data_IF_021876018739
#
_entry.id   IF_021876018739
#
_cell.length_a   1.000
_cell.length_b   1.000
_cell.length_c   1.000
_cell.angle_alpha   90.00
_cell.angle_beta   90.00
_cell.angle_gamma   90.00
#
_symmetry.space_group_name_H-M   'P 1'
#
loop_
_entity.id
_entity.type
_entity.pdbx_description
1 polymer ?
#
# COMPACT_ATOMS: atom_id res chain seq x y z
N UNK A 1 23.83 -3.54 -27.15
CA UNK A 1 24.56 -2.69 -25.55
C UNK A 1 24.98 -1.57 -25.37
N UNK A 2 23.96 -0.53 -25.36
CA UNK A 2 24.98 0.47 -24.54
C UNK A 2 23.38 1.57 -24.72
N UNK A 3 22.56 1.74 -24.00
CA UNK A 3 21.22 2.14 -23.33
C UNK A 3 21.02 1.66 -22.34
N UNK A 4 21.20 1.65 -21.17
CA UNK A 4 20.44 1.96 -19.72
C UNK A 4 21.20 2.57 -18.25
N UNK A 5 22.63 2.87 -18.54
CA UNK A 5 23.19 3.83 -17.74
C UNK A 5 22.81 5.07 -17.45
N UNK A 6 22.19 5.98 -18.53
CA UNK A 6 21.38 7.45 -18.34
C UNK A 6 20.15 7.43 -17.44
N UNK A 7 19.39 5.89 -17.76
CA UNK A 7 18.34 5.82 -17.43
C UNK A 7 18.09 5.56 -15.48
N UNK A 8 18.91 4.99 -15.34
CA UNK A 8 18.93 4.57 -13.67
C UNK A 8 19.80 5.54 -13.33
N UNK A 9 20.35 6.52 -13.91
CA UNK A 9 21.47 7.75 -12.82
C UNK A 9 19.75 8.64 -12.67
N UNK A 10 19.25 8.95 -13.18
CA UNK A 10 18.08 9.76 -13.37
C UNK A 10 17.04 9.30 -13.10
N UNK A 11 16.44 7.93 -12.74
CA UNK A 11 15.58 7.52 -12.11
C UNK A 11 15.81 7.47 -10.19
N UNK A 12 17.05 6.84 -10.11
CA UNK A 12 17.85 6.89 -9.01
C UNK A 12 17.95 8.47 -8.09
N UNK A 13 17.99 9.71 -8.88
CA UNK A 13 18.27 11.37 -8.71
C UNK A 13 16.74 11.80 -8.42
N UNK A 14 15.56 10.86 -8.78
CA UNK A 14 14.49 10.83 -8.86
C UNK A 14 13.51 10.85 -7.75
N UNK A 15 14.49 9.27 -7.51
CA UNK A 15 13.82 8.73 -6.35
C UNK A 15 15.02 9.51 -5.02
N UNK A 16 15.79 9.80 -4.87
CA UNK A 16 16.91 10.81 -3.79
C UNK A 16 16.41 11.70 -3.80
N UNK A 17 15.83 12.64 -4.65
CA UNK A 17 14.96 13.80 -4.57
C UNK A 17 13.93 13.86 -3.49
N UNK A 18 12.72 12.68 -3.79
CA UNK A 18 11.66 12.34 -3.49
C UNK A 18 12.00 12.08 -1.79
N UNK A 19 12.57 10.80 -1.49
CA UNK A 19 13.14 10.70 -0.02
C UNK A 19 13.38 11.73 0.68
N UNK A 20 14.16 12.56 0.01
CA UNK A 20 15.19 13.84 0.73
C UNK A 20 14.08 14.92 0.93
N UNK A 21 13.25 15.11 0.16
CA UNK A 21 12.22 16.09 0.37
C UNK A 21 11.05 16.15 1.82
N UNK A 22 10.66 14.56 1.69
CA UNK A 22 10.30 13.54 2.55
C UNK A 22 10.53 13.36 3.98
N UNK A 23 12.13 13.51 4.36
CA UNK A 23 12.86 13.85 5.49
C UNK A 23 12.96 14.89 5.53
N UNK A 24 13.12 16.27 4.99
CA UNK A 24 12.87 17.38 5.42
C UNK A 24 11.22 17.34 5.91
N UNK A 25 10.30 17.83 5.07
CA UNK A 25 9.14 17.18 5.95
C UNK A 25 9.01 16.87 7.52
N UNK A 26 9.45 16.03 7.22
CA UNK A 26 9.28 15.16 8.66
C UNK A 26 10.24 15.49 9.63
N UNK A 27 11.74 16.32 9.33
CA UNK A 27 12.42 16.59 10.25
C UNK A 27 11.82 18.55 10.38
N UNK A 28 11.09 18.67 9.80
CA UNK A 28 10.37 20.13 10.14
C UNK A 28 9.65 19.75 11.10
N UNK A 29 8.51 18.78 10.82
CA UNK A 29 7.39 18.43 12.16
C UNK A 29 8.27 17.99 13.63
N UNK A 30 8.66 17.11 13.11
CA UNK A 30 9.41 17.03 14.40
C UNK A 30 9.95 17.51 15.31
N UNK A 31 11.37 18.57 14.50
CA UNK A 31 11.94 19.46 15.37
C UNK A 31 11.38 20.72 15.70
N UNK A 32 10.49 21.46 14.78
CA UNK A 32 9.63 22.58 14.85
C UNK A 32 8.93 22.30 16.48
N UNK A 33 8.49 21.19 16.32
CA UNK A 33 7.70 21.08 17.77
C UNK A 33 8.62 21.59 19.27
N UNK A 34 10.05 21.34 18.96
CA UNK A 34 11.00 21.11 19.89
C UNK A 34 11.65 22.70 20.48
N UNK A 35 11.12 23.33 19.63
CA UNK A 35 11.83 25.14 19.80
C UNK A 35 12.83 25.26 18.80
N UNK A 36 12.29 25.20 17.41
CA UNK A 36 13.11 25.79 16.83
C UNK A 36 14.88 25.03 16.02
N UNK A 37 14.71 24.24 14.83
CA UNK A 37 15.68 23.73 14.45
C UNK A 37 16.27 24.71 13.49
N UNK A 38 17.51 25.01 12.74
CA UNK A 38 17.79 26.19 11.47
C UNK A 38 17.50 25.06 10.58
N UNK A 39 17.31 26.22 9.68
CA UNK A 39 17.05 25.36 7.85
C UNK A 39 18.18 24.80 7.89
N UNK A 40 19.42 24.47 8.30
CA UNK A 40 20.69 24.33 7.82
C UNK A 40 20.74 22.99 8.69
N UNK A 41 20.74 22.26 9.78
CA UNK A 41 20.27 21.47 10.62
C UNK A 41 19.46 20.54 10.13
N UNK A 42 18.44 21.01 9.08
CA UNK A 42 17.40 20.59 9.00
C UNK A 42 17.89 19.72 7.47
N UNK A 43 18.70 20.31 6.83
CA UNK A 43 18.96 19.61 5.40
C UNK A 43 20.22 18.97 5.68
N UNK A 44 20.93 19.46 6.49
CA UNK A 44 22.22 18.75 6.56
C UNK A 44 21.69 17.11 6.92
N UNK A 45 20.76 17.27 8.33
CA UNK A 45 20.48 16.13 8.99
C UNK A 45 19.44 14.71 7.90
N UNK A 46 18.78 15.94 7.18
CA UNK A 46 17.58 15.25 6.35
C UNK A 46 18.79 14.49 5.07
N UNK A 47 19.64 14.72 4.32
CA UNK A 47 20.47 14.41 3.77
C UNK A 47 21.48 13.17 4.13
N UNK A 48 21.65 13.15 5.70
CA UNK A 48 22.28 11.56 6.51
C UNK A 48 20.92 10.69 6.58
N UNK A 49 19.97 11.10 6.46
CA UNK A 49 18.93 10.61 6.62
C UNK A 49 18.47 9.72 5.74
N UNK A 50 18.54 9.90 4.71
CA UNK A 50 18.40 9.82 3.07
C UNK A 50 19.36 9.12 2.42
N UNK A 51 20.31 9.05 2.79
CA UNK A 51 21.75 8.42 2.61
C UNK A 51 21.58 7.05 3.24
N UNK A 52 21.11 7.33 4.67
CA UNK A 52 20.89 5.77 5.09
C UNK A 52 19.38 4.66 4.68
N UNK A 53 18.41 5.32 4.43
CA UNK A 53 17.50 4.64 4.04
C UNK A 53 17.01 4.73 2.43
N UNK A 54 17.79 5.09 1.38
CA UNK A 54 18.02 5.44 0.04
C UNK A 54 17.31 4.31 -0.67
N UNK A 55 18.55 2.56 -0.04
CA UNK A 55 18.88 1.02 -0.85
C UNK A 55 17.36 0.34 -0.03
N UNK A 56 16.75 1.38 0.40
CA UNK A 56 14.81 1.03 0.37
C UNK A 56 14.11 1.47 -0.74
N UNK A 57 14.14 2.29 -1.54
CA UNK A 57 13.65 2.59 -2.86
C UNK A 57 13.79 1.60 -3.51
N UNK A 58 15.22 0.66 -4.18
CA UNK A 58 15.82 -0.30 -5.17
C UNK A 58 14.48 -1.48 -4.41
N UNK A 59 14.64 -1.72 -2.83
CA UNK A 59 13.93 -2.81 -2.77
C UNK A 59 12.52 -2.77 -3.38
N UNK A 60 12.33 -1.81 -2.39
CA UNK A 60 10.27 -1.42 -3.07
C UNK A 60 10.28 -1.37 -4.75
N UNK A 61 11.05 -0.63 -5.75
CA UNK A 61 11.24 -0.66 -6.95
C UNK A 61 11.31 -2.42 -7.43
N UNK A 62 11.78 -3.65 -6.96
CA UNK A 62 12.43 -4.63 -7.20
C UNK A 62 11.29 -5.52 -7.38
N UNK A 63 10.70 -5.41 -5.93
CA UNK A 63 9.24 -6.51 -5.40
C UNK A 63 8.48 -5.93 -5.49
N UNK A 64 7.85 -4.43 -5.83
CA UNK A 64 6.89 -4.07 -6.15
C UNK A 64 6.17 -3.26 -7.26
N UNK A 65 7.45 -2.77 -7.59
CA UNK A 65 7.33 -1.49 -8.81
C UNK A 65 7.01 -0.36 -8.45
N UNK A 66 7.47 -0.45 -6.98
CA UNK A 66 6.67 1.31 -6.47
C UNK A 66 8.26 1.65 -5.26
N UNK A 67 8.74 2.64 -5.94
CA UNK A 67 10.09 2.85 -5.02
C UNK A 67 9.58 4.28 -4.37
N UNK A 68 8.29 4.78 -4.17
CA UNK A 68 7.88 5.95 -3.80
C UNK A 68 7.08 5.25 -2.67
N UNK A 69 6.85 3.87 -1.85
CA UNK A 69 6.68 3.88 -0.95
C UNK A 69 7.17 3.84 0.38
N UNK A 70 8.63 4.53 0.07
CA UNK A 70 9.57 4.51 1.12
C UNK A 70 9.42 6.14 1.29
N UNK A 71 8.94 7.21 0.61
CA UNK A 71 8.48 8.72 0.71
C UNK A 71 6.96 8.39 1.37
N UNK A 72 5.74 7.79 1.03
CA UNK A 72 4.70 7.66 1.81
C UNK A 72 5.15 6.93 3.42
N UNK A 73 6.16 5.89 3.78
CA UNK A 73 6.46 5.39 4.82
C UNK A 73 6.46 6.87 5.97
N UNK A 74 7.69 7.36 5.16
CA UNK A 74 8.16 8.28 5.99
C UNK A 74 7.01 9.71 6.36
N UNK A 75 6.56 10.11 5.49
CA UNK A 75 4.90 10.87 5.69
C UNK A 75 3.81 10.31 6.77
N UNK A 76 3.72 9.10 6.35
CA UNK A 76 3.00 7.89 7.63
C UNK A 76 3.51 8.08 8.77
N UNK A 77 4.96 7.86 8.66
CA UNK A 77 5.41 8.20 10.63
C UNK A 77 5.40 9.87 10.71
N UNK A 78 5.42 11.02 9.58
CA UNK A 78 5.66 12.07 10.03
C UNK A 78 4.09 12.86 10.31
N UNK A 79 2.81 12.14 10.12
CA UNK A 79 1.42 12.34 10.25
C UNK A 79 1.31 11.32 11.91
N UNK A 80 1.60 9.89 12.20
CA UNK A 80 1.23 9.53 13.34
C UNK A 80 2.24 9.20 14.52
N UNK A 81 3.34 9.63 14.14
CA UNK A 81 4.04 10.07 15.46
C UNK A 81 3.84 11.18 16.12
N UNK A 82 3.40 11.57 16.89
CA UNK A 82 3.25 12.45 18.43
C UNK A 82 4.28 12.84 19.17
N UNK A 83 5.51 12.15 18.86
CA UNK A 83 6.67 12.10 19.88
C UNK A 83 7.75 13.04 19.57
N UNK A 84 8.34 13.14 20.64
CA UNK A 84 9.98 13.87 20.30
C UNK A 84 10.97 13.12 19.43
N UNK A 85 11.58 13.97 18.39
CA UNK A 85 12.95 13.27 18.16
C UNK A 85 14.00 12.04 19.00
N UNK A 86 14.10 11.07 18.62
CA UNK A 86 14.79 10.01 18.81
C UNK A 86 15.90 9.53 18.89
N UNK A 87 16.03 10.17 17.38
CA UNK A 87 17.46 10.08 16.65
C UNK A 87 17.71 9.52 15.52
N UNK A 88 18.71 9.34 14.65
CA UNK A 88 18.90 8.60 13.80
C UNK A 88 18.45 7.15 12.90
N UNK A 89 19.17 6.38 14.21
CA UNK A 89 18.85 4.43 14.34
C UNK A 89 17.04 4.29 14.61
N UNK A 90 16.92 5.17 15.48
CA UNK A 90 15.18 4.82 15.57
C UNK A 90 14.49 5.62 14.47
N UNK A 91 14.55 6.35 13.57
CA UNK A 91 14.15 6.69 12.12
C UNK A 91 14.31 5.92 11.52
N UNK A 92 15.73 5.67 11.05
CA UNK A 92 16.02 4.12 9.89
C UNK A 92 15.25 2.85 10.41
N UNK A 93 15.17 2.45 11.54
CA UNK A 93 14.30 1.43 12.35
C UNK A 93 12.87 1.29 11.90
N UNK A 94 12.41 2.36 12.09
CA UNK A 94 11.01 3.08 12.07
C UNK A 94 10.61 2.71 10.63
N UNK A 95 11.46 3.48 9.86
CA UNK A 95 11.28 3.53 8.22
C UNK A 95 11.46 1.90 7.74
N UNK A 96 12.00 0.61 7.95
CA UNK A 96 12.57 -0.31 7.93
C UNK A 96 11.31 -1.05 8.10
N UNK A 97 10.74 -1.13 9.29
CA UNK A 97 9.61 -1.48 9.46
C UNK A 97 8.33 -1.47 8.94
N UNK A 98 7.80 -0.21 8.69
CA UNK A 98 6.79 -0.20 7.77
C UNK A 98 7.51 -0.53 6.80
N UNK A 99 8.36 -0.58 5.76
CA UNK A 99 8.84 -0.59 4.66
C UNK A 99 8.69 -2.34 4.36
N UNK A 100 9.12 -3.21 5.75
CA UNK A 100 8.89 -4.79 5.86
C UNK A 100 7.14 -5.17 5.95
N UNK A 101 6.43 -4.02 6.29
CA UNK A 101 4.81 -4.79 6.33
C UNK A 101 4.60 -4.23 4.95
N UNK A 102 5.33 -2.83 4.18
CA UNK A 102 4.22 -2.60 3.02
C UNK A 102 4.40 -3.40 1.65
N UNK A 103 6.30 -4.16 1.78
CA UNK A 103 6.90 -4.74 1.20
C UNK A 103 7.66 -5.96 1.84
N UNK A 104 7.15 -7.16 2.08
CA UNK A 104 7.45 -8.51 2.98
C UNK A 104 8.15 -9.19 1.77
N UNK A 105 9.33 -9.38 2.35
CA UNK A 105 10.58 -10.27 1.11
C UNK A 105 9.94 -12.04 2.53
N UNK A 106 9.62 -12.27 3.23
CA UNK A 106 10.05 -13.32 4.00
C UNK A 106 8.54 -14.39 4.26
N UNK A 107 8.84 -15.44 4.16
CA UNK A 107 8.48 -16.37 4.28
C UNK A 107 7.71 -16.62 6.19
N UNK A 108 6.42 -16.31 6.01
CA UNK A 108 6.34 -16.51 7.39
C UNK A 108 6.07 -17.69 7.62
N UNK A 109 6.21 -17.90 9.34
CA UNK A 109 5.46 -19.25 10.16
C UNK A 109 4.56 -18.92 10.59
N UNK A 110 3.94 -19.93 11.06
CA UNK A 110 2.31 -20.05 11.12
C UNK A 110 2.09 -19.10 12.31
N UNK A 111 2.90 -19.06 13.51
CA UNK A 111 2.86 -17.84 14.30
C UNK A 111 2.64 -16.02 14.03
N UNK A 112 3.97 -15.87 12.95
CA UNK A 112 3.44 -14.52 12.37
C UNK A 112 2.85 -14.18 11.80
N UNK A 113 2.56 -15.02 10.80
CA UNK A 113 0.82 -15.04 10.42
C UNK A 113 -0.17 -14.54 10.80
N UNK A 114 -0.40 -15.27 12.21
CA UNK A 114 -1.32 -14.53 12.99
C UNK A 114 -1.35 -13.22 13.00
N UNK A 115 -0.25 -12.80 13.96
CA UNK A 115 0.15 -11.01 13.78
C UNK A 115 -0.55 -9.81 12.42
N UNK A 116 -0.14 -10.88 11.15
CA UNK A 116 0.01 -10.12 10.44
C UNK A 116 -2.11 -10.14 9.84
N UNK A 117 -2.83 -10.90 10.64
CA UNK A 117 -4.03 -10.38 10.84
C UNK A 117 -4.87 -9.29 11.55
N UNK A 118 -4.10 -9.33 12.69
CA UNK A 118 -4.14 -8.45 13.51
C UNK A 118 -4.19 -6.28 12.71
N UNK A 119 -2.62 -7.13 12.23
CA UNK A 119 -2.09 -5.86 11.29
C UNK A 119 -3.01 -5.49 10.33
N UNK A 120 -4.03 -6.62 9.64
CA UNK A 120 -4.91 -6.09 8.67
C UNK A 120 -5.64 -5.74 8.99
N UNK A 121 -6.35 -6.05 10.01
CA UNK A 121 -7.73 -5.34 10.63
C UNK A 121 -7.55 -3.72 11.28
N UNK A 122 -6.47 -3.57 12.03
CA UNK A 122 -5.97 -2.44 12.06
C UNK A 122 -5.79 -1.77 11.03
N UNK A 123 -5.59 -1.97 10.02
CA UNK A 123 -5.21 -1.42 8.87
C UNK A 123 -5.95 -0.92 8.07
N UNK A 124 -7.46 -1.73 8.11
CA UNK A 124 -9.06 -1.89 7.38
C UNK A 124 -9.79 -1.23 8.24
N UNK A 125 -9.36 -1.08 9.75
CA UNK A 125 -9.91 -0.05 10.82
C UNK A 125 -9.59 1.31 10.31
N UNK A 126 -7.78 1.62 10.08
CA UNK A 126 -7.69 3.11 9.85
C UNK A 126 -7.82 3.92 8.34
N UNK A 127 -7.95 2.69 7.44
CA UNK A 127 -8.49 3.46 6.35
C UNK A 127 -10.13 3.63 6.11
N UNK A 128 -10.74 3.19 6.84
CA UNK A 128 -12.59 3.57 7.13
C UNK A 128 -12.88 4.85 7.88
N UNK A 129 -11.43 5.13 8.94
CA UNK A 129 -11.74 6.27 9.46
C UNK A 129 -10.83 7.28 8.59
N UNK A 130 -10.55 6.85 7.19
CA UNK A 130 -9.41 8.08 6.90
C UNK A 130 -10.78 9.14 6.31
N UNK A 131 -10.82 10.27 6.24
CA UNK A 131 -11.02 11.52 5.57
C UNK A 131 -11.22 10.80 4.26
N UNK A 132 -12.43 10.81 3.85
CA UNK A 132 -13.05 9.95 2.78
C UNK A 132 -13.26 11.47 1.82
N UNK A 133 -12.83 11.74 0.35
CA UNK A 133 -12.81 12.73 -0.59
C UNK A 133 -14.37 13.07 -0.42
N UNK A 134 -15.21 14.27 -0.70
CA UNK A 134 -16.25 14.71 -0.84
C UNK A 134 -17.17 13.45 -2.05
N UNK A 135 -15.83 13.71 -3.50
CA UNK A 135 -15.76 13.23 -4.57
C UNK A 135 -16.62 11.65 -4.36
N UNK A 136 -16.02 10.95 -3.44
CA UNK A 136 -15.75 9.32 -3.24
C UNK A 136 -17.33 9.47 -2.54
N UNK A 137 -17.91 10.15 -1.57
CA UNK A 137 -18.81 9.52 -0.84
C UNK A 137 -20.31 9.56 -1.24
N UNK A 138 -19.94 10.15 -2.59
CA UNK A 138 -21.62 10.09 -3.13
C UNK A 138 -21.67 8.91 -4.47
N UNK A 139 -22.55 8.01 -3.43
CA UNK A 139 -22.85 7.26 -4.21
C UNK A 139 -23.72 7.45 -5.46
N UNK A 140 -23.26 7.19 -6.79
CA UNK A 140 -23.90 7.47 -8.27
C UNK A 140 -24.59 6.75 -8.38
N UNK A 141 -25.71 7.30 -9.34
CA UNK A 141 -27.12 6.44 -10.25
C UNK A 141 -25.73 5.31 -10.86
N UNK A 142 -24.36 5.15 -11.23
CA UNK A 142 -24.49 4.43 -11.89
C UNK A 142 -23.73 3.44 -10.77
N UNK A 143 -23.19 3.72 -9.15
CA UNK A 143 -23.05 2.88 -8.11
C UNK A 143 -24.29 1.71 -8.03
N UNK A 144 -25.10 2.54 -8.26
CA UNK A 144 -26.55 2.28 -7.51
C UNK A 144 -26.80 0.66 -8.35
N UNK A 145 -26.95 1.01 -9.71
CA UNK A 145 -27.11 0.30 -10.43
C UNK A 145 -26.25 -0.73 -10.47
N UNK A 146 -25.09 -0.53 -10.00
CA UNK A 146 -23.84 -2.12 -10.10
C UNK A 146 -24.17 -2.67 -9.22
N UNK A 147 -24.95 -2.14 -7.46
CA UNK A 147 -24.86 -2.48 -6.81
C UNK A 147 -25.91 -3.58 -6.80
N UNK A 148 -27.18 -3.00 -7.79
CA UNK A 148 -28.55 -3.88 -7.99
C UNK A 148 -28.59 -4.96 -8.94
N UNK A 149 -27.39 -4.91 -9.78
CA UNK A 149 -26.80 -5.81 -10.78
C UNK A 149 -26.01 -7.01 -10.14
N UNK A 150 -25.50 -6.52 -9.24
CA UNK A 150 -24.25 -7.67 -8.43
C UNK A 150 -25.44 -8.30 -6.99
N UNK A 151 -26.50 -7.24 -6.57
CA UNK A 151 -27.41 -8.43 -5.57
C UNK A 151 -27.95 -9.35 -6.29
N UNK A 152 -28.91 -8.91 -7.38
CA UNK A 152 -29.48 -9.66 -8.47
C UNK A 152 -28.68 -10.62 -8.65
N UNK A 153 -27.09 -10.60 -9.34
CA UNK A 153 -26.65 -12.00 -9.64
C UNK A 153 -25.97 -12.81 -8.28
N UNK A 154 -25.86 -12.44 -7.44
CA UNK A 154 -26.38 -12.62 -5.59
C UNK A 154 -26.88 -13.80 -5.85
N UNK A 155 -28.36 -13.25 -5.67
CA UNK A 155 -29.44 -14.02 -6.17
C UNK A 155 -29.68 -15.17 -6.87
N UNK A 156 -29.22 -15.06 -7.81
CA UNK A 156 -29.40 -16.33 -9.24
C UNK A 156 -28.04 -17.12 -8.87
N UNK A 157 -26.97 -16.71 -8.53
CA UNK A 157 -26.00 -17.40 -9.16
C UNK A 157 -25.43 -17.14 -7.39
N UNK A 158 -25.65 -18.43 -6.30
CA UNK A 158 -25.01 -18.63 -5.40
C UNK A 158 -23.94 -18.25 -5.29
N UNK A 159 -22.54 -19.13 -5.99
CA UNK A 159 -21.56 -18.57 -6.23
C UNK A 159 -20.67 -17.29 -6.11
N UNK A 160 -22.05 -16.27 -7.23
CA UNK A 160 -21.78 -14.83 -6.68
C UNK A 160 -21.66 -14.75 -5.00
N UNK A 161 -23.03 -14.95 -4.37
CA UNK A 161 -23.35 -14.42 -3.07
C UNK A 161 -22.10 -14.84 -2.41
N UNK A 162 -21.21 -16.15 -2.46
CA UNK A 162 -20.17 -16.52 -2.04
C UNK A 162 -19.17 -15.42 -2.21
N UNK A 163 -18.80 -14.98 -3.14
CA UNK A 163 -17.76 -14.13 -3.08
C UNK A 163 -18.21 -12.86 -3.37
N UNK A 164 -19.48 -12.41 -2.71
CA UNK A 164 -19.59 -10.74 -2.10
C UNK A 164 -19.26 -11.23 -1.03
N UNK A 165 -19.78 -12.38 -0.12
CA UNK A 165 -19.29 -12.72 1.00
C UNK A 165 -17.81 -12.27 1.24
N UNK A 166 -16.97 -13.03 0.32
CA UNK A 166 -15.03 -13.14 0.34
C UNK A 166 -15.28 -11.08 -0.08
N UNK A 167 -15.27 -10.56 -0.66
CA UNK A 167 -14.79 -9.69 -0.93
C UNK A 167 -15.90 -8.55 -0.03
N UNK A 168 -16.49 -8.75 0.80
CA UNK A 168 -16.28 -8.04 2.20
C UNK A 168 -15.67 -8.23 3.45
N UNK A 169 -15.57 -9.79 3.50
CA UNK A 169 -14.29 -9.71 4.15
C UNK A 169 -13.45 -9.54 4.06
N UNK A 170 -12.78 -9.23 3.26
CA UNK A 170 -11.29 -9.12 2.45
C UNK A 170 -11.41 -7.10 2.69
N UNK A 171 -12.50 -6.88 2.52
CA UNK A 171 -12.87 -4.88 2.60
C UNK A 171 -12.80 -4.69 4.02
N UNK A 172 -13.41 -5.40 4.44
CA UNK A 172 -13.48 -5.20 5.86
C UNK A 172 -11.71 -5.94 7.03
N UNK A 173 -11.43 -6.92 6.32
CA UNK A 173 -9.34 -7.32 6.89
C UNK A 173 -9.90 -8.48 7.70
N UNK A 174 -11.18 -9.37 7.55
CA UNK A 174 -11.37 -10.40 8.52
C UNK A 174 -10.46 -11.72 7.59
N UNK A 175 -10.27 -12.09 9.24
CA UNK A 175 -9.61 -13.41 8.64
C UNK A 175 -10.44 -14.31 8.08
N UNK A 176 -10.02 -15.00 7.00
CA UNK A 176 -10.36 -15.71 5.68
C UNK A 176 -10.85 -17.01 6.47
N UNK A 177 -11.61 -17.27 6.66
CA UNK A 177 -11.35 -19.06 6.91
C UNK A 177 -11.49 -20.07 5.28
N UNK A 178 -10.96 -21.35 6.18
CA UNK A 178 -10.59 -22.69 4.79
C UNK A 178 -10.99 -22.31 3.63
N UNK A 179 -12.46 -22.59 3.68
CA UNK A 179 -13.80 -21.92 2.69
C UNK A 179 -13.26 -21.11 1.74
N UNK A 180 -13.47 -20.01 2.36
CA UNK A 180 -13.03 -18.38 1.94
C UNK A 180 -11.53 -18.56 1.01
N UNK A 181 -10.85 -19.07 1.67
CA UNK A 181 -9.47 -18.98 1.13
C UNK A 181 -9.38 -20.31 -0.63
N UNK A 182 -10.21 -21.20 -0.02
CA UNK A 182 -10.20 -22.17 -1.23
C UNK A 182 -11.45 -21.58 -2.25
N UNK A 183 -12.61 -20.59 -2.40
CA UNK A 183 -12.83 -20.41 -2.99
C UNK A 183 -12.16 -18.95 -4.09
N UNK A 184 -11.55 -18.28 -2.70
CA UNK A 184 -10.42 -17.25 -3.63
C UNK A 184 -9.63 -17.50 -4.49
N UNK A 185 -8.91 -18.68 -4.38
CA UNK A 185 -8.08 -19.69 -4.90
C UNK A 185 -8.64 -19.67 -6.46
N UNK A 186 -10.03 -20.96 -5.95
CA UNK A 186 -10.53 -20.97 -7.41
C UNK A 186 -11.46 -19.85 -8.45
N UNK A 187 -11.40 -18.89 -7.67
CA UNK A 187 -11.42 -17.43 -8.33
C UNK A 187 -10.98 -16.96 -8.92
N UNK A 188 -9.48 -16.77 -8.41
CA UNK A 188 -8.48 -16.40 -9.07
C UNK A 188 -7.69 -17.36 -10.17
N UNK A 189 -8.39 -18.59 -10.00
CA UNK A 189 -7.75 -19.20 -11.20
C UNK A 189 -8.48 -19.44 -12.34
N UNK A 190 -10.04 -19.14 -12.09
CA UNK A 190 -10.86 -19.34 -13.01
C UNK A 190 -11.10 -17.57 -14.13
N UNK A 191 -10.73 -16.95 -13.37
CA UNK A 191 -10.47 -15.42 -14.07
C UNK A 191 -9.64 -15.13 -15.37
N UNK A 192 -8.49 -15.80 -15.73
CA UNK A 192 -8.46 -15.83 -16.62
C UNK A 192 -9.20 -16.94 -17.73
N UNK A 193 -9.53 -17.81 -17.58
CA UNK A 193 -10.44 -18.33 -18.61
C UNK A 193 -11.28 -17.72 -18.74
N UNK A 194 -12.54 -17.00 -17.95
CA UNK A 194 -13.41 -15.93 -17.50
C UNK A 194 -13.11 -14.78 -19.15
N UNK A 195 -12.00 -14.63 -19.11
CA UNK A 195 -11.63 -13.79 -19.73
C UNK A 195 -11.74 -13.98 -21.47
N UNK A 196 -10.97 -14.84 -21.55
CA UNK A 196 -10.91 -16.14 -23.03
C UNK A 196 -12.01 -16.05 -23.18
N UNK A 197 -13.00 -16.42 -22.31
CA UNK A 197 -14.45 -17.03 -22.82
C UNK A 197 -15.10 -16.10 -23.39
N UNK A 198 -15.57 -14.99 -22.39
CA UNK A 198 -15.97 -13.31 -23.06
C UNK A 198 -15.27 -13.32 -24.24
N UNK A 199 -14.36 -13.05 -24.57
CA UNK A 199 -13.90 -12.44 -26.28
C UNK A 199 -14.38 -13.77 -27.01
N UNK A 200 -14.80 -14.87 -26.91
CA UNK A 200 -14.91 -16.35 -27.55
C UNK A 200 -16.40 -16.13 -27.55
N UNK A 201 -17.26 -15.74 -26.79
CA UNK A 201 -18.88 -15.30 -26.61
C UNK A 201 -18.76 -14.06 -27.11
N UNK A 202 -18.16 -13.15 -27.83
CA UNK A 202 -18.21 -12.02 -27.92
C UNK A 202 -19.24 -11.15 -27.50
N UNK A 203 -18.75 -11.24 -26.01
CA UNK A 203 -19.09 -10.03 -24.90
C UNK A 203 -18.35 -9.20 -24.79
N UNK A 204 -16.77 -9.68 -24.73
CA UNK A 204 -16.08 -8.34 -24.86
C UNK A 204 -15.03 -8.71 -26.18
N UNK A 205 -14.36 -7.49 -27.16
CA UNK A 205 -13.80 -6.95 -27.60
C UNK A 205 -12.56 -7.84 -27.21
N UNK A 206 -10.92 -8.18 -28.13
CA UNK A 206 -9.64 -7.94 -28.03
C UNK A 206 -9.24 -6.44 -28.21
N UNK A 207 -9.01 -5.86 -26.84
CA UNK A 207 -7.99 -4.51 -26.77
C UNK A 207 -6.52 -5.02 -27.90
#
# INVERSE_FOLDING_TARGET
MAQDVGSDSERDAKWKRSVNFSCIHFLRKVLWRQGAASNDIVDSLAAELTEKIFHWSDWCENLRGDAEIVSRAIQYLAEQHDGPWRGVDWFVNSIQLLIQLAVPENVLDENSVDFLYDVQQGISQSIQTAPIRKEELRITDSMAKQIKLLQEAGCEYGAVSDLLELVESVFHGERLEGYQKELLLVAATAAPFVRVERIERKIDKLD
#
